data_IF_711796113576
#
_entry.id   IF_711796113576
#
_cell.length_a   1.000
_cell.length_b   1.000
_cell.length_c   1.000
_cell.angle_alpha   90.00
_cell.angle_beta   90.00
_cell.angle_gamma   90.00
#
_symmetry.space_group_name_H-M   'P 1'
#
loop_
_entity.id
_entity.type
_entity.pdbx_description
1 polymer ?
#
# COMPACT_ATOMS: atom_id res chain seq x y z
N UNK A 1 -4.16 -8.40 5.33
CA UNK A 1 -3.71 -8.56 7.10
C UNK A 1 -3.87 -6.61 7.34
N UNK A 2 -4.88 -6.52 8.34
CA UNK A 2 -5.00 -5.34 8.84
C UNK A 2 -3.44 -5.35 9.79
N UNK A 3 -2.42 -4.50 9.39
CA UNK A 3 -1.65 -4.56 10.60
C UNK A 3 -2.14 -3.97 11.64
N UNK A 4 -2.16 -4.91 13.20
CA UNK A 4 -1.91 -4.32 14.48
C UNK A 4 -2.05 -3.01 14.30
N UNK A 5 -2.56 -1.86 15.06
CA UNK A 5 -2.20 -0.56 15.79
C UNK A 5 -0.91 0.18 16.00
N UNK A 6 0.51 -0.85 15.24
CA UNK A 6 1.29 -0.65 16.00
C UNK A 6 2.57 -0.24 14.04
N UNK A 7 3.10 0.73 14.68
CA UNK A 7 3.99 1.09 13.38
C UNK A 7 4.82 -0.02 12.85
N UNK A 8 5.29 -0.95 13.43
CA UNK A 8 7.04 -1.80 13.08
C UNK A 8 5.57 -3.15 12.50
N UNK A 9 6.37 -3.57 11.15
CA UNK A 9 6.08 -4.88 10.46
C UNK A 9 7.13 -5.00 10.18
N UNK A 10 7.42 -6.42 9.42
CA UNK A 10 8.75 -6.84 8.98
C UNK A 10 8.65 -7.49 7.35
N UNK A 11 9.87 -7.05 7.18
CA UNK A 11 10.01 -7.36 5.20
C UNK A 11 10.98 -8.86 5.90
N UNK A 12 10.77 -9.82 5.42
CA UNK A 12 11.61 -11.16 5.30
C UNK A 12 12.17 -11.49 4.26
N UNK A 13 13.74 -11.32 4.04
CA UNK A 13 14.20 -11.47 2.80
C UNK A 13 14.58 -13.51 3.25
N UNK A 14 14.13 -13.94 2.04
CA UNK A 14 14.91 -15.41 1.82
C UNK A 14 16.21 -15.43 0.84
N UNK A 15 17.13 -16.01 1.17
CA UNK A 15 18.48 -16.36 0.26
C UNK A 15 17.35 -18.05 -0.69
N UNK A 16 17.06 -17.75 -1.64
CA UNK A 16 16.43 -18.93 -2.55
C UNK A 16 17.70 -20.42 -2.33
N UNK A 17 19.05 -19.68 -2.53
CA UNK A 17 20.03 -21.00 -2.41
C UNK A 17 20.28 -21.89 -1.16
N UNK A 18 20.26 -21.01 -0.29
CA UNK A 18 20.63 -21.74 1.09
C UNK A 18 19.37 -21.42 2.40
N UNK A 19 18.58 -20.84 1.81
CA UNK A 19 16.94 -20.83 2.33
C UNK A 19 17.01 -20.54 4.00
N UNK A 20 17.98 -19.58 3.96
CA UNK A 20 18.28 -18.53 5.11
C UNK A 20 18.03 -17.24 4.78
N UNK A 21 16.85 -16.58 5.93
CA UNK A 21 15.79 -16.06 6.48
C UNK A 21 16.86 -14.23 7.19
N UNK A 22 16.44 -13.60 6.80
CA UNK A 22 16.50 -12.08 7.66
C UNK A 22 15.64 -11.69 7.70
N UNK A 23 15.48 -10.82 8.78
CA UNK A 23 14.18 -10.16 9.19
C UNK A 23 14.52 -8.21 9.20
N UNK A 24 13.80 -7.56 8.62
CA UNK A 24 14.35 -6.40 9.14
C UNK A 24 12.73 -5.00 9.08
N UNK A 25 12.96 -4.15 10.05
CA UNK A 25 11.74 -3.46 10.48
C UNK A 25 11.69 -2.40 9.21
N UNK A 26 10.27 -2.52 8.81
CA UNK A 26 9.56 -1.31 8.05
C UNK A 26 8.70 -0.42 8.62
N UNK A 27 8.68 0.55 8.81
CA UNK A 27 7.56 1.59 9.99
C UNK A 27 6.48 1.99 9.18
N UNK A 28 5.30 1.69 9.35
CA UNK A 28 4.37 2.53 8.73
C UNK A 28 3.65 3.67 9.09
N UNK A 29 3.54 4.70 8.30
CA UNK A 29 2.87 5.98 8.60
C UNK A 29 1.57 5.78 10.11
N UNK A 30 1.93 6.06 11.09
CA UNK A 30 0.90 6.31 11.96
C UNK A 30 -0.38 5.54 12.03
N UNK A 31 -0.57 3.61 11.87
CA UNK A 31 -1.51 3.16 11.13
C UNK A 31 -2.50 3.19 12.15
N UNK A 32 -2.25 3.38 13.80
CA UNK A 32 -3.46 3.79 14.69
C UNK A 32 -4.06 4.79 14.38
N UNK A 33 -4.04 5.72 13.22
CA UNK A 33 -4.62 6.93 12.90
C UNK A 33 -5.19 6.64 11.42
N UNK A 34 -4.27 6.03 10.89
CA UNK A 34 -3.91 6.35 9.28
C UNK A 34 -5.21 4.89 8.61
N UNK A 35 -5.14 4.27 9.91
CA UNK A 35 -5.14 2.94 8.77
C UNK A 35 -5.10 1.74 7.96
N UNK A 36 -3.23 2.25 8.12
CA UNK A 36 -2.76 2.07 6.85
C UNK A 36 -2.31 0.76 7.27
N UNK A 37 -2.62 -0.12 5.81
CA UNK A 37 -2.19 -1.77 6.15
C UNK A 37 -1.02 -1.79 4.20
N UNK A 38 -0.65 -2.44 4.49
CA UNK A 38 -0.21 -2.81 3.39
C UNK A 38 -0.84 -4.20 2.67
N UNK A 39 -0.86 -4.35 1.29
CA UNK A 39 -1.65 -5.57 -0.18
C UNK A 39 -0.45 -5.99 -0.70
N UNK A 40 0.68 -4.96 -0.76
CA UNK A 40 1.58 -5.00 -2.12
C UNK A 40 3.18 -5.56 -1.79
N UNK A 41 4.26 -5.70 -2.04
CA UNK A 41 5.45 -5.62 -2.48
C UNK A 41 5.91 -5.81 -4.01
N UNK A 42 6.38 -5.09 -4.64
CA UNK A 42 7.33 -5.60 -5.34
C UNK A 42 8.96 -5.32 -5.28
N UNK A 43 9.62 -5.90 -5.77
CA UNK A 43 11.13 -5.64 -5.70
C UNK A 43 11.76 -4.79 -7.08
N UNK A 44 12.12 -3.76 -6.82
CA UNK A 44 13.03 -2.89 -7.64
C UNK A 44 14.54 -3.35 -7.45
N UNK A 45 15.02 -3.89 -6.59
CA UNK A 45 16.57 -4.43 -6.69
C UNK A 45 16.40 -5.86 -5.49
N UNK A 46 17.97 -5.90 -5.20
CA UNK A 46 18.00 -7.09 -4.31
C UNK A 46 17.40 -6.55 -2.85
N UNK A 47 17.48 -5.34 -2.99
CA UNK A 47 17.56 -4.43 -0.96
C UNK A 47 16.15 -3.71 -1.19
N UNK A 48 15.78 -3.15 -2.42
CA UNK A 48 15.30 -2.10 -3.01
C UNK A 48 13.60 -2.59 -3.31
N UNK A 49 12.24 -1.88 -2.74
CA UNK A 49 11.56 -2.35 -2.68
C UNK A 49 9.93 -1.35 -3.26
N UNK A 50 9.12 -1.45 -3.96
CA UNK A 50 8.10 -0.64 -3.53
C UNK A 50 6.75 -1.41 -2.61
N UNK A 51 6.37 -0.84 -1.80
CA UNK A 51 5.20 -1.12 -0.63
C UNK A 51 3.96 -0.28 -0.78
N UNK A 52 2.74 -0.64 -1.14
CA UNK A 52 1.91 0.16 -1.01
C UNK A 52 1.48 0.59 0.70
N UNK A 53 0.69 1.34 1.20
CA UNK A 53 0.39 2.02 2.34
C UNK A 53 -1.14 2.55 2.06
N UNK A 54 -2.58 1.85 2.41
CA UNK A 54 -3.63 1.93 2.06
C UNK A 54 -4.72 1.59 3.01
N UNK A 55 -5.58 2.85 3.06
CA UNK A 55 -6.91 2.70 3.81
C UNK A 55 -7.60 1.57 3.29
N UNK A 56 -9.14 1.18 3.46
CA UNK A 56 -9.85 0.86 3.54
C UNK A 56 -10.93 1.78 2.45
N UNK A 57 -10.47 3.06 1.93
CA UNK A 57 -11.50 3.30 1.75
C UNK A 57 -11.57 3.73 -0.46
N UNK A 58 -13.06 3.76 -1.08
CA UNK A 58 -12.80 4.16 -2.09
C UNK A 58 -12.45 5.46 -2.51
N UNK A 59 -11.88 5.35 -3.74
CA UNK A 59 -12.44 7.59 -4.27
C UNK A 59 -13.34 7.80 -4.25
N UNK A 60 -13.46 9.39 -4.41
CA UNK A 60 -12.07 9.80 -4.40
C UNK A 60 -11.79 9.83 -3.11
N UNK A 61 -10.44 11.05 -2.58
CA UNK A 61 -9.45 11.42 -1.45
C UNK A 61 -9.03 9.81 -0.75
N UNK A 62 -9.34 8.75 -0.95
CA UNK A 62 -8.84 7.60 -0.14
C UNK A 62 -7.39 7.74 0.05
N UNK A 63 -6.49 7.04 0.76
CA UNK A 63 -5.26 6.99 1.13
C UNK A 63 -4.32 5.88 0.58
N UNK A 64 -3.69 5.82 -0.17
CA UNK A 64 -2.93 5.14 -1.17
C UNK A 64 -1.55 5.18 -1.55
N UNK A 65 -0.67 4.97 -1.48
CA UNK A 65 0.64 5.70 -1.37
C UNK A 65 1.87 4.10 -1.58
N UNK A 66 2.36 4.50 -2.80
CA UNK A 66 3.35 3.60 -3.23
C UNK A 66 5.02 4.30 -2.37
N UNK A 67 5.62 3.31 -1.96
CA UNK A 67 6.70 3.78 -1.06
C UNK A 67 7.71 3.15 -1.34
N UNK A 68 8.88 3.65 -1.62
CA UNK A 68 10.32 3.03 -2.03
C UNK A 68 10.99 2.60 -0.25
N UNK A 69 11.40 1.71 -0.33
CA UNK A 69 11.50 0.97 1.10
C UNK A 69 12.97 0.49 0.49
N UNK A 70 14.18 0.62 1.16
CA UNK A 70 15.63 -0.23 1.06
C UNK A 70 16.00 -0.52 2.15
N UNK A 71 16.12 -1.93 2.36
CA UNK A 71 16.86 -2.34 3.48
C UNK A 71 18.48 -2.35 3.86
N UNK A 72 19.13 -1.57 2.70
CA UNK A 72 20.43 -1.76 2.62
C UNK A 72 21.07 -0.75 3.81
N UNK A 73 21.52 -1.28 4.94
CA UNK A 73 22.11 -1.23 5.64
C UNK A 73 21.25 -1.11 7.20
N UNK A 74 19.92 -1.58 7.11
CA UNK A 74 19.06 -2.17 7.87
C UNK A 74 19.62 -3.30 9.11
N UNK A 75 19.17 -3.21 10.19
CA UNK A 75 19.88 -4.22 10.61
C UNK A 75 18.89 -5.60 11.02
N UNK A 76 19.26 -7.01 10.89
CA UNK A 76 18.94 -7.96 10.68
C UNK A 76 18.05 -8.23 12.06
N UNK A 77 17.20 -8.22 11.89
CA UNK A 77 16.43 -8.83 13.44
C UNK A 77 15.88 -9.94 13.94
N UNK A 78 16.47 -10.87 13.26
CA UNK A 78 16.07 -12.32 13.40
C UNK A 78 16.26 -12.71 14.79
N UNK A 79 15.76 -13.18 15.19
CA UNK A 79 15.69 -13.58 16.98
C UNK A 79 15.99 -12.40 17.69
N UNK A 80 16.40 -10.71 17.45
CA UNK A 80 16.92 -10.10 18.33
C UNK A 80 15.89 -9.33 19.03
N UNK A 81 16.74 -9.33 20.48
CA UNK A 81 16.16 -8.86 21.57
C UNK A 81 16.51 -7.38 22.20
N UNK A 82 15.79 -6.65 22.69
CA UNK A 82 16.60 -5.23 23.17
C UNK A 82 15.94 -5.07 24.58
N UNK A 83 16.68 -5.46 25.92
CA UNK A 83 16.21 -5.51 27.01
C UNK A 83 15.02 -6.56 27.62
N UNK A 84 15.02 -8.05 26.49
CA UNK A 84 14.07 -9.18 26.39
C UNK A 84 13.04 -9.05 26.10
N UNK A 85 12.70 -7.64 25.05
CA UNK A 85 11.66 -7.22 24.51
C UNK A 85 11.91 -7.60 23.10
N UNK A 86 11.06 -7.98 21.91
CA UNK A 86 11.52 -8.11 20.89
C UNK A 86 11.29 -6.33 20.44
N UNK A 87 11.96 -5.90 19.04
CA UNK A 87 11.33 -4.78 18.71
C UNK A 87 10.55 -4.00 18.60
N UNK A 88 9.60 -4.78 18.02
CA UNK A 88 8.15 -4.61 18.43
C UNK A 88 7.28 -4.29 19.88
N UNK A 89 7.53 -5.22 20.21
CA UNK A 89 7.09 -5.28 21.56
C UNK A 89 7.80 -3.81 22.80
N UNK A 90 9.33 -3.78 22.14
CA UNK A 90 10.22 -2.30 22.79
C UNK A 90 8.92 -1.16 22.70
N UNK A 91 8.39 -0.97 20.80
CA UNK A 91 7.86 0.09 20.96
C UNK A 91 6.27 0.41 20.99
N UNK A 92 5.54 -0.89 20.99
CA UNK A 92 4.45 -1.31 21.77
C UNK A 92 3.13 -0.20 20.25
N UNK A 93 2.33 0.66 20.65
CA UNK A 93 1.53 1.34 20.07
C UNK A 93 2.19 2.76 19.78
N UNK A 94 3.79 2.72 20.00
CA UNK A 94 3.91 4.29 19.95
C UNK A 94 3.87 4.76 18.29
N UNK A 95 3.37 6.29 17.93
CA UNK A 95 3.56 6.52 17.15
C UNK A 95 4.78 6.50 15.70
N UNK A 96 4.84 6.41 14.92
CA UNK A 96 6.07 6.42 14.08
C UNK A 96 6.96 7.12 14.04
N UNK A 97 7.27 8.18 14.55
CA UNK A 97 8.25 8.90 15.08
C UNK A 97 8.78 8.79 16.53
N UNK A 98 7.99 8.35 16.97
CA UNK A 98 8.52 7.75 18.28
C UNK A 98 8.59 6.09 18.48
N UNK A 99 7.83 5.67 17.52
CA UNK A 99 9.02 4.14 17.34
C UNK A 99 10.52 4.14 16.65
N UNK A 100 10.60 5.15 15.60
CA UNK A 100 11.78 5.52 15.17
C UNK A 100 12.98 5.85 15.79
N UNK A 101 12.77 6.83 16.87
CA UNK A 101 13.28 7.61 17.94
C UNK A 101 13.82 6.26 19.11
N UNK A 102 13.13 5.42 19.54
CA UNK A 102 13.46 4.40 20.23
C UNK A 102 13.99 3.23 19.92
N UNK A 103 13.97 2.81 18.53
CA UNK A 103 14.65 1.63 18.05
C UNK A 103 16.13 2.11 17.39
N UNK A 104 15.88 3.49 17.05
CA UNK A 104 17.67 3.93 17.23
C UNK A 104 18.12 4.17 17.96
N UNK A 105 17.35 4.47 19.55
CA UNK A 105 18.37 4.83 20.59
C UNK A 105 18.79 3.69 21.04
N UNK A 106 17.83 2.21 20.97
CA UNK A 106 18.03 0.96 20.92
C UNK A 106 19.19 0.24 19.89
N UNK A 107 19.98 0.90 18.86
CA UNK A 107 20.80 0.78 18.18
C UNK A 107 20.13 -0.42 17.24
N UNK A 108 18.65 -0.25 17.05
CA UNK A 108 18.42 -0.62 15.51
C UNK A 108 17.50 -0.12 14.43
N UNK A 109 18.31 0.00 13.60
CA UNK A 109 18.38 0.51 12.05
C UNK A 109 17.28 -0.10 11.79
N UNK A 110 16.12 0.45 10.98
CA UNK A 110 15.13 0.30 10.24
C UNK A 110 15.09 0.26 9.16
N UNK A 111 14.37 -0.15 7.95
CA UNK A 111 14.68 0.68 6.47
C UNK A 111 14.20 1.59 6.06
N UNK A 112 14.79 1.88 5.28
CA UNK A 112 14.59 3.50 4.83
C UNK A 112 13.18 3.23 3.96
N UNK A 113 12.60 4.64 4.24
CA UNK A 113 11.18 4.79 3.67
C UNK A 113 11.51 5.94 2.38
N UNK A 114 10.98 5.92 1.50
CA UNK A 114 10.95 7.12 0.85
C UNK A 114 9.37 7.32 0.12
N UNK A 115 8.69 8.44 -0.21
CA UNK A 115 7.61 7.91 -0.74
C UNK A 115 7.94 8.24 -2.31
N UNK A 116 7.00 7.78 -3.26
CA UNK A 116 7.23 7.42 -4.12
C UNK A 116 5.95 7.78 -5.35
N UNK A 117 4.90 7.87 -5.28
CA UNK A 117 3.62 7.87 -5.82
C UNK A 117 2.06 7.89 -4.61
N UNK A 118 1.62 8.88 -4.68
CA UNK A 118 0.51 8.86 -3.88
C UNK A 118 -0.71 8.56 -5.02
N UNK A 119 -1.28 7.20 -4.95
CA UNK A 119 -1.74 6.59 -6.03
C UNK A 119 -3.48 7.35 -5.84
N UNK A 120 -4.06 7.33 -4.54
CA UNK A 120 -5.21 8.04 -4.40
C UNK A 120 -5.22 9.66 -4.31
N UNK A 121 -4.16 10.38 -4.48
CA UNK A 121 -3.96 11.81 -4.72
C UNK A 121 -4.02 11.87 -6.29
N UNK A 122 -3.76 11.21 -6.89
CA UNK A 122 -2.70 11.05 -7.91
C UNK A 122 -4.50 10.98 -9.02
N UNK A 123 -5.19 10.08 -8.59
CA UNK A 123 -6.45 9.63 -9.59
C UNK A 123 -7.40 10.46 -9.00
N UNK A 124 -7.28 10.70 -7.56
CA UNK A 124 -8.55 11.64 -7.50
C UNK A 124 -8.57 13.27 -7.73
N UNK A 125 -7.17 13.87 -8.20
CA UNK A 125 -6.28 14.93 -9.05
C UNK A 125 -6.79 15.18 -10.42
N UNK A 126 -6.91 13.40 -11.42
CA UNK A 126 -7.35 13.21 -12.22
C UNK A 126 -8.56 13.56 -12.34
N UNK A 127 -9.50 13.00 -11.74
CA UNK A 127 -11.04 12.89 -11.72
C UNK A 127 -11.54 12.99 -10.11
N UNK A 128 -12.13 14.03 -10.02
CA UNK A 128 -12.87 14.50 -8.61
C UNK A 128 -13.84 13.81 -8.06
N UNK A 129 -14.38 13.44 -9.68
CA UNK A 129 -15.75 12.29 -8.81
C UNK A 129 -15.01 10.94 -8.49
N UNK A 130 -13.88 10.21 -8.59
CA UNK A 130 -13.52 8.83 -7.78
C UNK A 130 -14.02 7.85 -9.20
N UNK A 131 -14.22 8.03 -10.06
CA UNK A 131 -14.63 7.17 -11.06
C UNK A 131 -13.51 6.54 -11.91
N UNK A 132 -12.43 6.93 -11.92
CA UNK A 132 -11.22 6.41 -12.50
C UNK A 132 -10.64 5.90 -11.28
N UNK A 133 -10.36 4.67 -11.78
CA UNK A 133 -9.44 4.09 -10.73
C UNK A 133 -9.92 3.95 -9.44
N UNK A 134 -11.43 3.52 -9.32
CA UNK A 134 -12.21 3.96 -7.83
C UNK A 134 -12.00 3.30 -6.57
N UNK A 135 -10.83 1.99 -7.03
CA UNK A 135 -11.26 1.30 -5.96
C UNK A 135 -10.75 1.72 -4.72
N UNK A 136 -11.49 0.66 -3.50
CA UNK A 136 -11.08 0.86 -2.43
C UNK A 136 -9.71 0.44 -2.29
N UNK A 137 -8.80 -0.72 -2.66
CA UNK A 137 -8.00 -1.81 -2.35
C UNK A 137 -6.96 -1.64 -3.35
N UNK A 138 -5.78 -1.32 -3.71
CA UNK A 138 -4.61 -1.66 -4.58
C UNK A 138 -4.25 -2.58 -4.13
N UNK A 139 -3.88 -4.02 -4.85
CA UNK A 139 -3.09 -5.33 -4.36
C UNK A 139 -3.24 -5.20 -6.10
N UNK A 140 -1.51 -5.90 -6.25
CA UNK A 140 -0.98 -5.92 -7.20
C UNK A 140 0.02 -4.74 -7.46
N UNK A 141 0.84 -5.25 -7.64
CA UNK A 141 1.82 -3.76 -7.90
C UNK A 141 3.40 -4.43 -8.75
N UNK A 142 3.65 -3.95 -10.28
CA UNK A 142 4.44 -4.59 -10.87
C UNK A 142 5.10 -3.42 -11.72
N UNK A 143 6.70 -3.76 -12.20
CA UNK A 143 7.64 -3.03 -13.06
C UNK A 143 8.57 -3.94 -13.50
N UNK A 144 8.76 -3.46 -14.48
CA UNK A 144 9.91 -4.24 -15.61
C UNK A 144 11.24 -3.27 -15.67
N UNK A 145 10.98 -1.93 -15.40
CA UNK A 145 11.81 -0.92 -15.62
C UNK A 145 12.63 -0.11 -14.27
N UNK A 146 12.80 -0.78 -12.99
CA UNK A 146 12.77 -0.08 -11.68
C UNK A 146 12.36 0.78 -11.10
N UNK A 147 10.89 0.93 -11.40
CA UNK A 147 9.98 1.55 -10.78
C UNK A 147 9.88 3.17 -11.59
N UNK A 148 10.36 2.90 -13.02
CA UNK A 148 10.01 4.31 -14.06
C UNK A 148 8.91 4.04 -14.44
N UNK A 149 7.84 2.73 -14.70
CA UNK A 149 6.25 2.56 -15.18
C UNK A 149 6.38 1.54 -14.37
N UNK A 150 5.18 1.39 -13.53
CA UNK A 150 4.03 0.85 -12.52
C UNK A 150 3.07 0.31 -13.35
N UNK A 151 2.63 -0.81 -13.21
CA UNK A 151 1.28 -1.42 -13.10
C UNK A 151 0.91 -1.69 -12.05
N UNK A 152 -0.87 -1.01 -11.46
CA UNK A 152 -1.10 -0.98 -10.40
C UNK A 152 -2.53 -1.47 -10.71
N UNK A 153 -2.87 -2.96 -9.90
CA UNK A 153 -4.14 -3.40 -10.30
C UNK A 153 -4.96 -3.10 -9.01
N UNK A 154 -6.03 -3.32 -8.65
CA UNK A 154 -7.09 -3.51 -7.61
C UNK A 154 -7.12 -4.68 -7.80
N UNK A 155 -7.96 -5.28 -6.27
CA UNK A 155 -8.31 -6.19 -6.01
C UNK A 155 -10.06 -5.88 -5.54
N UNK A 156 -10.24 -6.79 -6.13
CA UNK A 156 -12.11 -6.25 -6.78
C UNK A 156 -12.44 -7.48 -5.24
N UNK A 157 -12.16 -8.27 -4.84
CA UNK A 157 -12.75 -9.54 -4.24
C UNK A 157 -14.07 -10.29 -4.96
N UNK A 158 -13.40 -10.40 -6.56
CA UNK A 158 -14.10 -11.15 -7.11
C UNK A 158 -15.85 -10.54 -7.71
N UNK A 159 -15.84 -9.06 -7.29
CA UNK A 159 -16.91 -8.38 -7.09
C UNK A 159 -17.71 -9.15 -6.14
N UNK A 160 -17.30 -9.18 -4.89
CA UNK A 160 -17.91 -9.46 -3.72
C UNK A 160 -17.34 -9.13 -2.61
N UNK A 161 -18.47 -8.40 -2.24
CA UNK A 161 -17.50 -7.81 -0.51
C UNK A 161 -18.09 -8.50 0.56
N UNK A 162 -19.27 -9.16 0.83
CA UNK A 162 -20.14 -9.55 1.66
C UNK A 162 -20.33 -11.29 0.79
N UNK A 163 -20.58 -11.82 2.28
CA UNK A 163 -21.39 -13.56 2.16
C UNK A 163 -22.26 -12.84 3.23
N UNK A 164 -23.29 -13.37 3.46
CA UNK A 164 -24.75 -13.41 4.26
C UNK A 164 -25.04 -15.50 4.15
N UNK A 165 -25.66 -15.96 5.49
CA UNK A 165 -26.83 -16.89 5.80
C UNK A 165 -27.84 -16.19 5.99
N UNK A 166 -28.49 -16.97 5.44
CA UNK A 166 -30.33 -16.32 5.39
C UNK A 166 -30.60 -17.09 5.89
N UNK A 167 -31.92 -16.80 6.93
CA UNK A 167 -32.53 -17.50 7.81
C UNK A 167 -32.90 -19.03 7.32
N UNK A 168 -32.58 -19.30 6.46
CA UNK A 168 -33.57 -20.70 5.44
C UNK A 168 -31.84 -21.39 5.33
N UNK A 169 -30.98 -20.67 5.71
CA UNK A 169 -29.35 -21.44 5.79
C UNK A 169 -28.67 -21.33 4.59
N UNK A 170 -29.75 -20.43 3.06
CA UNK A 170 -28.74 -20.27 2.07
C UNK A 170 -27.66 -19.48 2.38
N UNK A 171 -26.89 -19.53 1.66
CA UNK A 171 -25.39 -18.64 1.07
C UNK A 171 -25.92 -17.45 0.01
N UNK A 172 -25.85 -16.89 0.59
CA UNK A 172 -26.34 -15.09 -0.32
C UNK A 172 -24.76 -14.56 -0.45
N UNK A 173 -24.40 -13.66 -1.37
CA UNK A 173 -23.06 -12.92 -1.86
C UNK A 173 -23.86 -11.50 -2.25
N UNK A 174 -23.03 -10.21 -1.77
CA UNK A 174 -23.65 -9.13 -1.61
C UNK A 174 -22.28 -8.75 -3.05
N UNK A 175 -22.75 -8.61 -4.45
CA UNK A 175 -22.27 -7.61 -5.00
C UNK A 175 -21.24 -6.07 -4.87
N UNK A 176 -20.28 -6.21 -4.48
CA UNK A 176 -19.17 -5.21 -4.68
C UNK A 176 -18.80 -4.10 -5.54
N UNK A 177 -19.26 -2.96 -5.47
CA UNK A 177 -19.84 -1.78 -6.18
C UNK A 177 -18.84 -0.88 -6.19
N UNK A 178 -18.31 0.11 -7.62
CA UNK A 178 -17.76 1.13 -7.04
C UNK A 178 -19.12 2.86 -6.80
N UNK A 179 -18.91 3.14 -5.62
CA UNK A 179 -19.78 3.72 -4.92
C UNK A 179 -20.03 5.09 -5.90
N UNK A 180 -18.96 5.83 -6.66
CA UNK A 180 -19.15 6.90 -7.43
C UNK A 180 -20.02 6.42 -8.79
N UNK A 181 -20.38 5.60 -9.43
CA UNK A 181 -20.62 4.88 -10.26
C UNK A 181 -21.74 4.09 -10.31
N UNK A 182 -22.15 2.85 -8.78
CA UNK A 182 -22.76 1.89 -8.54
C UNK A 182 -22.79 0.39 -9.47
N UNK A 183 -21.53 0.69 -10.38
CA UNK A 183 -21.21 -0.43 -11.17
C UNK A 183 -20.57 -1.53 -10.18
N UNK A 184 -20.33 -2.55 -10.80
CA UNK A 184 -20.12 -3.79 -10.11
C UNK A 184 -18.09 -3.45 -10.32
N UNK A 185 -17.49 -3.45 -9.16
CA UNK A 185 -16.12 -3.32 -8.74
C UNK A 185 -15.59 -4.86 -9.73
N UNK A 186 -14.92 -3.96 -10.86
CA UNK A 186 -14.19 -5.12 -11.73
C UNK A 186 -12.67 -4.65 -12.06
N UNK A 187 -11.94 -6.04 -12.04
CA UNK A 187 -10.81 -5.76 -12.05
C UNK A 187 -10.44 -4.78 -13.16
N UNK A 188 -8.95 -3.82 -12.66
CA UNK A 188 -8.51 -2.33 -13.42
C UNK A 188 -7.36 -2.49 -13.44
N UNK A 189 -6.85 -2.20 -14.66
CA UNK A 189 -4.95 -1.80 -14.58
C UNK A 189 -4.42 -0.30 -14.93
N UNK A 190 -4.19 -0.11 -13.65
CA UNK A 190 -3.74 1.60 -14.19
C UNK A 190 -2.19 1.56 -13.96
N UNK A 191 -1.66 2.03 -15.33
CA UNK A 191 -0.82 2.46 -15.86
C UNK A 191 -0.04 4.01 -15.04
N UNK A 192 1.45 4.11 -14.64
CA UNK A 192 1.73 4.97 -14.00
C UNK A 192 3.03 5.15 -14.76
N UNK A 193 3.78 6.32 -15.39
CA UNK A 193 4.89 6.74 -15.39
C UNK A 193 5.45 8.16 -14.93
N UNK A 194 6.25 7.26 -13.64
CA UNK A 194 6.73 8.25 -12.72
C UNK A 194 7.32 9.45 -13.16
N UNK A 195 7.69 9.20 -14.31
CA UNK A 195 8.96 10.56 -15.10
C UNK A 195 8.19 11.30 -15.41
N UNK A 196 6.94 10.78 -15.50
CA UNK A 196 5.76 12.17 -16.18
C UNK A 196 5.14 12.63 -14.66
N UNK A 197 5.50 12.95 -13.09
CA UNK A 197 4.69 12.76 -12.35
C UNK A 197 5.88 14.60 -11.77
N UNK A 198 4.92 15.33 -10.88
CA UNK A 198 3.30 15.43 -10.88
C UNK A 198 2.64 15.52 -11.62
N UNK A 199 1.35 14.36 -12.06
CA UNK A 199 0.40 14.81 -12.76
C UNK A 199 -0.30 16.52 -13.13
N UNK A 200 -0.07 17.50 -14.37
CA UNK A 200 -0.28 18.27 -14.54
C UNK A 200 -1.64 18.50 -15.36
N UNK A 201 -3.33 18.95 -15.03
CA UNK A 201 -3.85 18.81 -15.52
C UNK A 201 -4.35 20.01 -16.10
N UNK A 202 -4.81 20.21 -17.22
CA UNK A 202 -5.04 21.16 -18.28
C UNK A 202 -6.77 21.43 -18.82
N UNK A 203 -7.44 22.28 -18.51
CA UNK A 203 -8.89 22.49 -19.58
C UNK A 203 -8.50 22.95 -20.82
N UNK A 204 -9.23 22.42 -21.61
CA UNK A 204 -8.85 22.73 -23.00
C UNK A 204 -10.41 22.99 -23.32
N UNK A 205 -11.02 24.05 -24.51
CA UNK A 205 -12.27 24.01 -25.12
C UNK A 205 -12.26 23.59 -26.33
N UNK A 206 -12.79 22.60 -26.38
CA UNK A 206 -12.91 21.95 -28.32
C UNK A 206 -14.37 22.59 -28.85
N UNK A 207 -14.19 23.48 -29.60
CA UNK A 207 -15.25 23.72 -30.65
C UNK A 207 -15.85 22.87 -31.48
N UNK A 208 -16.86 21.90 -31.36
CA UNK A 208 -17.51 21.36 -32.76
C UNK A 208 -18.11 21.40 -33.34
N UNK A 209 -18.23 21.95 -35.00
CA UNK A 209 -19.29 22.63 -35.73
C UNK A 209 -20.01 21.64 -36.66
N UNK A 210 -21.13 20.96 -35.92
CA UNK A 210 -21.75 19.86 -36.85
C UNK A 210 -22.31 20.59 -37.90
N UNK A 211 -22.41 20.65 -39.15
CA UNK A 211 -23.41 20.86 -39.91
C UNK A 211 -24.37 19.18 -40.87
#
# INVERSE_FOLDING_TARGET
MKAASVAPVRIVAIDLRTYRAKQYLYLLDNPATTGAAISEITALSNTRFLLDERDGAFEPFAQKSLNEIDIEGATDVSGLTVGGKSPEALVGASATNAALATLTAAGVQVALKQPLVNVGALVSQLDTTGKFFGHDKVEGVATTDGGRTLYVSNDNDFGIDTIVVDPDGKWTVHQKVLPPTGQTDNGEILKIDTSKLPAVVKTVTVTIRVR
#
